data_IF_686507334404
#
_entry.id   IF_686507334404
#
_cell.length_a   1.000
_cell.length_b   1.000
_cell.length_c   1.000
_cell.angle_alpha   90.00
_cell.angle_beta   90.00
_cell.angle_gamma   90.00
#
_symmetry.space_group_name_H-M   'P 1'
#
loop_
_entity.id
_entity.type
_entity.pdbx_description
1 polymer ?
#
# COMPACT_ATOMS: atom_id res chain seq x y z
N UNK A 1 28.66 20.48 -22.11
CA UNK A 1 28.21 19.58 -23.30
C UNK A 1 27.00 18.49 -22.84
N UNK A 2 26.16 18.90 -23.30
CA UNK A 2 24.62 17.65 -23.33
C UNK A 2 24.74 16.48 -23.47
N UNK A 3 24.18 15.47 -23.33
CA UNK A 3 24.45 13.77 -23.58
C UNK A 3 22.87 13.61 -23.12
N UNK A 4 21.99 13.91 -24.33
CA UNK A 4 20.30 12.91 -24.43
C UNK A 4 20.93 12.07 -24.96
N UNK A 5 20.68 10.96 -24.33
CA UNK A 5 19.92 9.53 -24.60
C UNK A 5 18.28 9.26 -24.91
N UNK A 6 18.06 10.20 -26.21
CA UNK A 6 16.35 9.02 -26.52
C UNK A 6 16.37 7.78 -27.30
N UNK A 7 15.74 7.36 -26.72
CA UNK A 7 15.07 5.38 -27.30
C UNK A 7 14.35 4.38 -26.59
N UNK A 8 13.51 3.98 -26.59
CA UNK A 8 12.11 3.70 -27.73
C UNK A 8 10.77 3.18 -27.19
N UNK A 9 9.95 4.01 -27.68
CA UNK A 9 8.67 3.70 -26.98
C UNK A 9 8.64 2.49 -28.08
N UNK A 10 8.22 0.73 -27.09
CA UNK A 10 7.75 -0.57 -27.37
C UNK A 10 6.49 -0.42 -27.04
N UNK A 11 4.76 -0.47 -27.71
CA UNK A 11 3.39 -0.42 -27.30
C UNK A 11 3.75 -2.16 -27.91
N UNK A 12 3.49 -3.31 -26.41
CA UNK A 12 2.79 -4.34 -27.02
C UNK A 12 1.77 -4.71 -25.81
N UNK A 13 0.19 -4.22 -26.25
CA UNK A 13 -0.92 -4.29 -25.75
C UNK A 13 -0.92 -6.17 -25.36
N UNK A 14 -1.13 -6.66 -24.90
CA UNK A 14 -1.72 -8.33 -24.46
C UNK A 14 -2.48 -8.44 -22.72
N UNK A 15 -3.68 -8.21 -22.86
CA UNK A 15 -4.74 -9.21 -21.73
C UNK A 15 -4.70 -10.36 -22.03
N UNK A 16 -4.31 -10.98 -21.66
CA UNK A 16 -4.33 -12.90 -21.13
C UNK A 16 -4.82 -12.87 -19.38
N UNK A 17 -6.29 -12.95 -18.93
CA UNK A 17 -6.43 -13.34 -18.17
C UNK A 17 -6.04 -15.26 -18.40
N UNK A 18 -5.38 -15.75 -17.35
CA UNK A 18 -5.37 -17.38 -17.47
C UNK A 18 -6.23 -18.04 -16.21
N UNK A 19 -7.48 -18.58 -16.56
CA UNK A 19 -8.48 -18.73 -15.43
C UNK A 19 -7.85 -19.58 -14.35
N UNK A 20 -8.34 -19.60 -13.68
CA UNK A 20 -8.99 -21.02 -12.25
C UNK A 20 -8.47 -22.30 -12.51
N UNK A 21 -7.83 -22.79 -12.24
CA UNK A 21 -7.17 -24.44 -11.73
C UNK A 21 -6.46 -24.95 -11.37
N UNK A 22 -6.24 -25.32 -9.65
CA UNK A 22 -7.19 -25.89 -8.79
C UNK A 22 -6.49 -26.14 -7.94
N UNK A 23 -7.68 -26.04 -6.55
CA UNK A 23 -7.17 -26.11 -5.70
C UNK A 23 -7.30 -25.70 -4.03
N UNK A 24 -8.84 -25.75 -4.10
CA UNK A 24 -8.96 -25.18 -2.50
C UNK A 24 -10.22 -25.96 -2.93
N UNK A 25 -10.18 -27.18 -2.83
CA UNK A 25 -10.92 -28.66 -1.27
C UNK A 25 -10.26 -28.09 0.10
N UNK A 26 -11.07 -26.82 0.17
CA UNK A 26 -11.03 -26.90 1.67
C UNK A 26 -12.39 -26.78 2.54
N UNK A 27 -13.02 -27.94 1.82
CA UNK A 27 -14.29 -28.11 2.55
C UNK A 27 -13.60 -27.57 4.57
N UNK A 28 -14.05 -26.99 5.23
CA UNK A 28 -14.45 -27.23 6.68
C UNK A 28 -15.56 -25.84 6.74
N UNK A 29 -16.92 -26.75 6.69
CA UNK A 29 -18.07 -26.69 7.19
C UNK A 29 -18.06 -26.50 8.79
N UNK A 30 -17.34 -25.49 9.36
CA UNK A 30 -17.24 -25.77 10.92
C UNK A 30 -18.64 -24.13 11.01
N UNK A 31 -19.79 -25.01 11.16
CA UNK A 31 -20.72 -24.24 12.06
C UNK A 31 -20.23 -24.14 13.35
N UNK A 32 -19.40 -23.14 14.01
CA UNK A 32 -19.37 -22.99 15.42
C UNK A 32 -20.41 -22.54 15.93
N UNK A 33 -21.74 -23.33 15.72
CA UNK A 33 -22.47 -22.88 16.94
C UNK A 33 -21.78 -23.00 18.45
N UNK A 34 -21.18 -21.31 18.31
CA UNK A 34 -21.00 -21.07 20.03
C UNK A 34 -22.02 -20.28 20.74
N UNK A 35 -22.93 -21.18 21.88
CA UNK A 35 -23.96 -21.11 22.44
C UNK A 35 -23.22 -20.72 23.79
N UNK A 36 -22.58 -19.20 23.91
CA UNK A 36 -22.17 -18.81 25.14
C UNK A 36 -23.59 -18.19 26.18
N UNK A 37 -24.01 -19.37 27.20
CA UNK A 37 -24.68 -18.66 28.06
C UNK A 37 -23.35 -18.20 29.15
N UNK A 38 -23.20 -17.14 29.13
CA UNK A 38 -22.95 -16.69 31.11
C UNK A 38 -23.37 -15.56 31.54
N UNK A 39 -24.40 -15.89 32.07
CA UNK A 39 -25.03 -14.92 32.93
C UNK A 39 -24.45 -14.44 34.22
N UNK A 40 -24.48 -13.12 34.20
CA UNK A 40 -23.85 -12.27 35.22
C UNK A 40 -22.53 -11.66 35.78
N UNK A 41 -22.61 -10.56 35.65
CA UNK A 41 -22.01 -9.46 35.91
C UNK A 41 -20.17 -9.59 36.69
N UNK A 42 -19.83 -8.21 35.97
CA UNK A 42 -19.16 -7.32 36.38
C UNK A 42 -18.90 -6.16 35.27
N UNK A 43 -18.93 -5.22 36.07
CA UNK A 43 -19.03 -3.81 35.35
C UNK A 43 -17.64 -3.08 34.79
N UNK A 44 -16.56 -3.95 34.19
CA UNK A 44 -15.08 -3.64 34.10
C UNK A 44 -15.27 -3.51 32.32
N UNK A 45 -15.65 -1.95 31.64
CA UNK A 45 -15.48 -1.20 30.56
C UNK A 45 -13.84 -2.08 30.02
N UNK A 46 -13.72 -3.01 29.23
CA UNK A 46 -12.57 -3.28 28.53
C UNK A 46 -12.83 -2.55 27.38
N UNK A 47 -11.96 -1.15 27.63
CA UNK A 47 -11.74 0.07 26.39
C UNK A 47 -11.05 -0.65 25.16
N UNK A 48 -11.53 -1.57 24.02
CA UNK A 48 -10.71 -2.15 23.70
C UNK A 48 -10.21 -0.85 22.72
N UNK A 49 -9.14 -0.63 22.58
CA UNK A 49 -8.11 0.44 22.41
C UNK A 49 -7.81 -0.16 20.83
N UNK A 50 -8.90 0.32 19.94
CA UNK A 50 -8.61 -0.09 18.38
C UNK A 50 -7.39 0.82 18.09
N UNK A 51 -5.68 0.71 17.50
CA UNK A 51 -4.82 1.15 16.84
C UNK A 51 -5.47 2.39 16.18
N UNK A 52 -5.23 4.02 16.25
CA UNK A 52 -5.54 5.14 15.63
C UNK A 52 -5.21 4.68 14.74
N UNK A 53 -5.80 5.24 13.66
CA UNK A 53 -5.75 5.32 11.47
C UNK A 53 -5.83 6.31 11.68
N UNK A 54 -4.84 7.02 10.83
CA UNK A 54 -4.68 8.48 9.97
C UNK A 54 -4.67 8.38 8.67
N UNK A 55 -5.37 9.14 8.00
CA UNK A 55 -4.96 9.35 6.77
C UNK A 55 -4.44 10.57 5.92
N UNK A 56 -3.57 10.80 6.00
CA UNK A 56 -2.63 12.19 5.71
C UNK A 56 -3.26 12.27 3.91
N UNK A 57 -4.02 12.86 3.20
CA UNK A 57 -4.27 13.18 1.34
C UNK A 57 -3.39 14.36 1.11
N UNK A 58 -2.86 14.46 -0.25
CA UNK A 58 -2.23 15.45 -0.65
C UNK A 58 -2.07 15.44 -2.42
N UNK A 59 -1.47 16.65 -2.67
CA UNK A 59 -0.92 16.41 -4.57
C UNK A 59 0.38 16.42 -4.27
N UNK A 60 1.14 15.87 -5.39
CA UNK A 60 2.21 15.57 -5.87
C UNK A 60 2.80 17.08 -6.24
N UNK A 61 3.28 18.05 -5.65
CA UNK A 61 3.95 19.17 -5.79
C UNK A 61 5.44 18.91 -6.64
N UNK A 62 5.33 20.16 -7.54
CA UNK A 62 6.35 20.57 -8.23
C UNK A 62 7.88 20.06 -7.59
N UNK A 63 8.51 19.43 -7.98
CA UNK A 63 9.96 19.17 -7.36
C UNK A 63 10.32 18.13 -6.46
N UNK A 64 8.53 17.76 -5.63
CA UNK A 64 8.12 16.76 -5.39
C UNK A 64 8.69 15.45 -5.10
N UNK A 65 9.74 14.10 -4.58
CA UNK A 65 10.02 13.06 -4.99
C UNK A 65 9.21 11.89 -4.24
N UNK A 66 9.59 10.96 -3.98
CA UNK A 66 8.93 9.73 -3.28
C UNK A 66 9.92 9.56 -1.85
N UNK A 67 10.89 9.93 -2.14
CA UNK A 67 12.02 10.44 -1.11
C UNK A 67 11.29 11.44 -0.26
N UNK A 68 11.37 12.75 -0.85
CA UNK A 68 10.83 13.74 0.09
C UNK A 68 9.65 13.77 0.65
N UNK A 69 8.27 12.75 -0.19
CA UNK A 69 7.58 12.49 0.68
C UNK A 69 7.47 11.54 1.90
N UNK A 70 8.34 10.74 1.57
CA UNK A 70 8.36 9.61 2.66
C UNK A 70 9.33 9.39 4.15
N UNK A 71 10.60 10.59 3.50
CA UNK A 71 11.44 10.52 4.91
C UNK A 71 11.04 11.12 5.83
N UNK A 72 9.64 11.78 5.87
CA UNK A 72 9.09 12.68 7.23
C UNK A 72 8.53 10.85 7.98
N UNK A 73 8.59 10.18 7.39
CA UNK A 73 8.07 8.51 8.40
C UNK A 73 8.74 7.30 8.13
N UNK A 74 10.27 7.23 7.33
CA UNK A 74 10.44 6.28 7.08
C UNK A 74 12.07 6.72 6.48
N UNK A 75 13.32 5.83 7.38
CA UNK A 75 14.44 6.23 7.17
C UNK A 75 14.68 5.99 5.45
N UNK A 76 15.58 6.63 5.17
CA UNK A 76 15.84 6.63 3.32
C UNK A 76 16.42 5.01 2.82
N UNK A 77 16.88 4.53 3.56
CA UNK A 77 16.84 3.12 3.25
C UNK A 77 15.77 2.15 3.32
N UNK A 78 14.92 2.25 3.37
CA UNK A 78 13.28 1.85 3.66
C UNK A 78 12.78 2.53 2.33
N UNK A 79 12.96 3.75 2.22
CA UNK A 79 12.36 4.43 0.55
C UNK A 79 12.91 4.00 -0.32
N UNK A 80 14.72 3.53 -0.12
CA UNK A 80 15.13 2.75 -1.08
C UNK A 80 14.67 1.48 -1.73
N UNK A 81 14.39 0.73 -0.36
CA UNK A 81 14.20 -0.52 -0.82
C UNK A 81 12.76 -0.69 -1.36
N UNK A 82 12.09 0.52 -0.81
CA UNK A 82 10.45 0.36 -1.51
C UNK A 82 10.58 0.68 -2.93
N UNK A 83 11.75 1.83 -3.12
CA UNK A 83 11.94 2.02 -4.78
C UNK A 83 11.99 0.87 -5.78
N UNK A 84 12.87 -0.08 -5.12
CA UNK A 84 13.26 -0.97 -5.59
C UNK A 84 12.47 -2.26 -6.15
N UNK A 85 11.61 -2.67 -5.10
CA UNK A 85 10.74 -3.31 -5.48
C UNK A 85 9.45 -2.97 -6.09
N UNK A 86 8.77 -1.78 -6.49
CA UNK A 86 7.74 -1.12 -6.76
C UNK A 86 8.54 -0.93 -8.18
N UNK A 87 9.96 -0.96 -8.45
CA UNK A 87 10.44 -0.68 -9.56
C UNK A 87 9.74 -1.38 -10.85
N UNK A 88 8.69 -2.83 -10.75
CA UNK A 88 8.46 -3.49 -11.82
C UNK A 88 6.99 -3.26 -12.13
N UNK A 89 6.18 -2.53 -11.34
CA UNK A 89 5.03 -2.23 -10.91
C UNK A 89 5.21 -0.79 -11.36
N UNK A 90 5.74 0.16 -10.89
CA UNK A 90 5.60 1.58 -11.06
C UNK A 90 6.83 2.35 -10.22
N UNK A 91 8.11 2.88 -11.01
CA UNK A 91 9.50 3.31 -10.89
C UNK A 91 9.23 4.41 -9.39
N UNK A 92 9.09 4.57 -8.66
CA UNK A 92 8.53 5.89 -7.80
C UNK A 92 9.31 7.37 -8.42
N UNK A 93 10.39 7.14 -9.55
CA UNK A 93 11.21 7.88 -10.35
C UNK A 93 10.04 8.82 -11.05
N UNK A 94 8.91 8.42 -11.02
CA UNK A 94 8.00 8.52 -12.90
C UNK A 94 6.93 9.18 -11.18
N UNK A 95 6.78 9.44 -10.40
CA UNK A 95 5.71 10.43 -9.87
C UNK A 95 5.63 11.46 -10.76
N UNK A 96 4.09 12.23 -10.35
CA UNK A 96 4.16 13.66 -11.34
C UNK A 96 3.52 14.57 -10.44
N UNK A 97 3.79 15.67 -11.01
CA UNK A 97 2.95 16.93 -10.05
C UNK A 97 1.59 16.94 -10.46
N UNK A 98 0.66 17.16 -9.61
CA UNK A 98 -0.80 17.41 -9.56
C UNK A 98 -1.50 15.92 -9.45
N UNK A 99 -0.44 14.81 -9.37
CA UNK A 99 -1.45 13.68 -8.83
C UNK A 99 -1.29 13.45 -7.45
N UNK A 100 -2.80 12.85 -7.22
CA UNK A 100 -3.46 12.52 -5.49
C UNK A 100 -1.85 11.42 -5.43
N UNK A 101 -2.06 11.32 -3.89
CA UNK A 101 -1.14 10.99 -2.97
C UNK A 101 -2.00 10.26 -1.64
N UNK A 102 -1.90 9.23 -1.18
CA UNK A 102 -2.08 8.70 0.70
C UNK A 102 -1.16 8.26 1.18
N UNK A 103 -0.99 9.06 2.06
CA UNK A 103 -0.16 8.32 3.49
C UNK A 103 -1.08 7.47 4.49
N UNK A 104 -0.71 6.69 4.83
CA UNK A 104 -1.46 5.58 5.81
C UNK A 104 -0.64 5.50 7.29
N UNK A 105 -1.30 6.45 8.20
CA UNK A 105 -0.18 6.20 9.69
C UNK A 105 -0.80 5.07 10.47
N UNK A 106 -0.86 4.27 11.29
CA UNK A 106 -1.28 4.06 12.58
C UNK A 106 -0.24 4.51 13.52
N UNK A 107 -0.91 5.02 15.11
CA UNK A 107 0.12 5.56 16.10
C UNK A 107 1.18 6.15 15.65
N UNK A 108 0.47 7.12 13.93
CA UNK A 108 1.97 8.27 13.75
C UNK A 108 3.17 7.08 12.81
N UNK A 109 3.01 5.59 13.24
CA UNK A 109 3.87 4.72 11.98
C UNK A 109 3.33 4.65 10.67
N UNK A 110 4.21 4.66 9.32
CA UNK A 110 3.18 4.49 8.23
C UNK A 110 3.49 3.26 8.16
N UNK A 111 1.77 2.64 7.89
CA UNK A 111 2.08 1.47 7.35
C UNK A 111 1.62 1.21 5.86
N UNK A 112 0.90 2.39 4.88
CA UNK A 112 0.54 2.55 3.53
C UNK A 112 0.67 3.72 2.88
N UNK A 113 1.18 3.83 1.69
CA UNK A 113 1.18 4.28 0.34
C UNK A 113 0.59 4.10 -0.49
N UNK A 114 -0.41 5.41 -1.03
CA UNK A 114 -1.12 4.99 -2.51
C UNK A 114 -0.75 6.05 -3.36
N UNK A 115 -0.38 5.89 -4.31
CA UNK A 115 -0.27 7.01 -5.62
C UNK A 115 -1.30 6.54 -6.86
N UNK A 116 -2.33 7.56 -6.91
CA UNK A 116 -2.55 7.58 -8.15
C UNK A 116 -1.68 8.19 -9.85
N UNK A 117 -1.95 6.73 -10.44
CA UNK A 117 -1.21 6.58 -11.68
C UNK A 117 -2.09 7.14 -12.87
N UNK A 118 -3.20 6.79 -12.31
CA UNK A 118 -4.59 7.35 -13.73
C UNK A 118 -5.70 6.91 -13.15
N UNK A 119 -6.45 7.26 -13.44
CA UNK A 119 -8.49 6.76 -12.81
C UNK A 119 -8.48 5.88 -12.80
N UNK A 120 -7.77 5.03 -12.86
CA UNK A 120 -8.10 3.69 -12.68
C UNK A 120 -6.57 2.52 -12.28
N UNK A 121 -5.96 2.88 -12.35
CA UNK A 121 -4.49 2.85 -11.88
C UNK A 121 -3.94 3.26 -10.71
N UNK A 122 -3.89 2.35 -9.49
CA UNK A 122 -2.69 3.25 -8.62
C UNK A 122 -1.28 2.22 -8.08
N UNK A 123 -0.75 2.97 -7.79
CA UNK A 123 0.85 2.03 -6.50
C UNK A 123 0.13 1.87 -5.19
N UNK A 124 0.16 1.02 -4.58
CA UNK A 124 -0.28 0.70 -3.26
C UNK A 124 0.88 0.00 -2.46
N UNK A 125 1.73 0.95 -1.69
CA UNK A 125 2.29 -0.10 -0.92
C UNK A 125 1.81 0.18 0.72
N UNK A 126 2.06 -1.15 0.91
CA UNK A 126 1.87 -1.45 2.23
C UNK A 126 2.74 -2.37 2.96
N UNK A 127 2.83 -1.96 4.68
CA UNK A 127 3.71 -2.51 5.28
C UNK A 127 2.97 -4.01 6.12
N UNK A 128 3.80 -4.97 5.27
CA UNK A 128 3.45 -6.64 6.00
C UNK A 128 4.57 -7.09 6.87
N UNK A 129 4.40 -7.59 7.57
CA UNK A 129 5.82 -8.53 8.77
C UNK A 129 7.06 -7.25 8.96
N UNK A 130 6.33 -6.03 9.13
CA UNK A 130 7.45 -5.09 9.19
C UNK A 130 8.53 -4.80 7.49
N UNK A 131 7.91 -5.32 6.43
CA UNK A 131 8.39 -5.24 5.22
C UNK A 131 7.32 -4.13 4.44
N UNK A 132 7.95 -3.71 3.31
CA UNK A 132 6.85 -2.71 2.36
C UNK A 132 6.84 -3.94 1.31
N UNK A 133 5.87 -3.54 0.55
CA UNK A 133 5.24 -4.77 -0.66
C UNK A 133 4.59 -3.90 -1.48
#
# INVERSE_FOLDING_TARGET
>A
MRICSNRKRTCTKKILFILFTAGIFFNCSLNIVVASNSDKNTNTAISITLPEMKIVKGLIKRGDTASSLLNKYLPLKTIYEISKRSSDVFPLTQIREGRPYKIILQENHLVGFEYEINKKDRLVVQKEKDIFS
#
